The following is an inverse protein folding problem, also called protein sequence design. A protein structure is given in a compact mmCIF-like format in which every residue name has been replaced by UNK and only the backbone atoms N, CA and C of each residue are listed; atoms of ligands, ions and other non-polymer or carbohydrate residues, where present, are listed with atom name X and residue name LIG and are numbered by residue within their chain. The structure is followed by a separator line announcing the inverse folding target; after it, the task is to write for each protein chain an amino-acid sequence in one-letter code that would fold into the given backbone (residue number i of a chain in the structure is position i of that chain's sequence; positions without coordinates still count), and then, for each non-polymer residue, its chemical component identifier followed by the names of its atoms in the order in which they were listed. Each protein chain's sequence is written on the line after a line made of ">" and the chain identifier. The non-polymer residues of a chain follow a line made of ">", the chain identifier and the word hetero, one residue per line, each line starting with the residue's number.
data_IF_558721878254
#
_entry.id   IF_558721878254
#
_cell.length_a   1.000
_cell.length_b   1.000
_cell.length_c   1.000
_cell.angle_alpha   90.00
_cell.angle_beta   90.00
_cell.angle_gamma   90.00
#
_symmetry.space_group_name_H-M   'P 1'
#
loop_
_entity.id
_entity.type
_entity.pdbx_description
1 polymer ?
#
# COMPACT_ATOMS: atom_id res chain seq x y z
N UNK A 1 21.31 10.41 15.38
CA UNK A 1 20.01 9.30 15.56
C UNK A 1 18.33 9.83 15.06
N UNK A 2 18.58 9.38 13.77
CA UNK A 2 16.87 9.50 13.41
C UNK A 2 16.46 8.41 14.36
N UNK A 3 15.23 9.07 15.00
CA UNK A 3 14.40 8.73 16.11
C UNK A 3 12.95 8.31 15.53
N UNK A 4 12.44 8.03 14.74
CA UNK A 4 11.13 8.11 13.57
C UNK A 4 11.64 7.55 12.30
N UNK A 5 10.99 6.07 12.00
CA UNK A 5 10.68 5.34 10.98
C UNK A 5 9.49 5.22 10.69
N UNK A 6 9.22 5.33 9.43
CA UNK A 6 7.64 5.96 9.04
C UNK A 6 7.43 4.38 8.14
N UNK A 7 7.17 3.23 8.91
CA UNK A 7 6.68 1.92 7.48
C UNK A 7 5.08 2.56 7.31
N UNK A 8 4.81 3.20 6.25
CA UNK A 8 3.62 3.59 6.28
C UNK A 8 2.73 2.81 5.41
N UNK A 9 1.49 2.21 5.60
CA UNK A 9 0.70 1.56 4.23
C UNK A 9 -0.57 1.91 4.28
N UNK A 10 -0.92 2.00 2.73
CA UNK A 10 -1.98 1.63 2.53
C UNK A 10 -2.87 0.84 2.05
N UNK A 11 -3.98 0.31 2.50
CA UNK A 11 -4.53 -0.83 2.17
C UNK A 11 -5.90 -0.33 0.99
N UNK A 12 -5.99 -1.02 -0.04
CA UNK A 12 -6.89 -0.66 -1.40
C UNK A 12 -7.77 -1.96 -0.88
N UNK A 13 -9.12 -1.88 -0.94
CA UNK A 13 -9.87 -3.01 -0.60
C UNK A 13 -10.71 -3.45 -1.83
N UNK A 14 -11.93 -4.13 -1.90
CA UNK A 14 -11.96 -5.10 -3.42
C UNK A 14 -13.34 -3.79 -3.38
N UNK A 15 -13.72 -3.19 -2.33
CA UNK A 15 -15.00 -2.12 -2.61
C UNK A 15 -14.54 -0.56 -2.55
N UNK A 16 -13.15 -0.76 -3.17
CA UNK A 16 -12.55 1.07 -2.94
C UNK A 16 -13.28 1.49 -4.57
N UNK A 17 -13.10 2.91 -4.60
CA UNK A 17 -13.63 3.26 -5.75
C UNK A 17 -11.85 4.01 -6.35
N UNK A 18 -11.78 3.21 -7.54
CA UNK A 18 -10.47 3.09 -7.98
C UNK A 18 -10.04 4.28 -8.32
N UNK A 19 -10.80 5.17 -8.55
CA UNK A 19 -10.51 6.44 -9.30
C UNK A 19 -9.95 7.39 -8.19
N UNK A 20 -10.67 7.83 -6.75
CA UNK A 20 -10.32 7.94 -5.41
C UNK A 20 -9.10 7.08 -4.77
N UNK A 21 -9.04 5.64 -5.03
CA UNK A 21 -8.04 5.19 -4.45
C UNK A 21 -6.13 5.52 -5.59
N UNK A 22 -6.20 5.76 -6.86
CA UNK A 22 -5.49 6.73 -7.33
C UNK A 22 -5.08 7.62 -7.10
N UNK A 23 -5.86 8.89 -6.46
CA UNK A 23 -5.20 10.28 -5.85
C UNK A 23 -4.78 9.75 -4.79
N UNK A 24 -5.47 9.06 -3.47
CA UNK A 24 -4.74 8.61 -2.65
C UNK A 24 -3.12 8.21 -2.23
N UNK A 25 -3.13 7.20 -3.37
CA UNK A 25 -1.67 6.17 -3.43
C UNK A 25 -0.71 7.30 -4.05
N UNK A 26 -1.02 7.74 -5.10
CA UNK A 26 -0.14 9.13 -5.37
C UNK A 26 -0.04 9.95 -4.56
N UNK A 27 -0.83 10.72 -4.01
CA UNK A 27 -0.29 12.00 -2.75
C UNK A 27 0.39 10.99 -1.83
N UNK A 28 0.03 10.05 -1.42
CA UNK A 28 0.54 9.30 0.28
C UNK A 28 2.06 9.06 -0.27
N UNK A 29 2.57 9.02 -1.99
CA UNK A 29 4.09 8.64 -2.28
C UNK A 29 4.97 10.33 -2.59
N UNK A 30 4.32 11.13 -3.49
CA UNK A 30 4.72 11.77 -4.11
C UNK A 30 4.90 13.59 -3.34
N UNK A 31 3.71 13.17 -2.37
CA UNK A 31 3.92 14.98 -1.84
C UNK A 31 4.99 15.17 -0.88
N UNK A 32 5.34 14.48 -0.33
CA UNK A 32 6.74 14.44 0.40
C UNK A 32 7.37 13.02 0.74
N UNK A 33 8.12 12.58 -0.29
CA UNK A 33 8.43 11.12 -0.31
C UNK A 33 9.71 10.98 0.79
N UNK A 34 10.11 11.73 1.25
CA UNK A 34 11.19 11.45 2.33
C UNK A 34 10.26 11.73 3.45
N UNK A 35 9.34 12.06 3.91
CA UNK A 35 8.48 12.08 5.28
C UNK A 35 8.26 11.05 5.68
N UNK A 36 8.73 11.15 7.46
CA UNK A 36 8.06 9.86 7.99
C UNK A 36 6.37 9.21 7.56
N UNK A 37 5.37 9.79 7.08
CA UNK A 37 4.54 9.47 6.44
C UNK A 37 4.25 8.88 5.02
N UNK A 38 5.22 9.08 4.34
CA UNK A 38 4.91 8.55 2.66
C UNK A 38 4.66 7.18 2.80
N UNK A 39 3.81 6.83 2.23
CA UNK A 39 3.62 5.71 1.43
C UNK A 39 4.61 4.59 1.38
N UNK A 40 5.17 3.45 1.93
CA UNK A 40 6.15 2.63 1.90
C UNK A 40 5.89 1.42 1.06
N UNK A 41 4.97 0.69 1.06
CA UNK A 41 3.72 -0.62 0.75
C UNK A 41 2.23 0.01 0.64
N UNK A 42 2.32 -0.15 -0.32
CA UNK A 42 0.75 -0.92 -0.97
C UNK A 42 0.42 -2.11 -0.98
N UNK A 43 -1.08 -1.85 -0.18
CA UNK A 43 -1.64 -3.66 0.02
C UNK A 43 -2.60 -3.60 -0.92
N UNK A 44 -3.23 -4.93 -1.81
CA UNK A 44 -4.04 -4.46 -3.01
C UNK A 44 -5.06 -5.52 -2.71
N UNK A 45 -6.12 -5.44 -2.22
CA UNK A 45 -7.08 -6.69 -2.50
C UNK A 45 -6.98 -7.15 -3.31
N UNK A 46 -6.95 -9.09 -3.63
CA UNK A 46 -6.82 -9.92 -4.82
C UNK A 46 -7.87 -9.77 -5.68
N UNK A 47 -9.24 -9.50 -5.46
CA UNK A 47 -10.00 -9.52 -6.28
C UNK A 47 -9.91 -8.10 -7.08
N UNK A 48 -8.86 -6.76 -6.88
CA UNK A 48 -8.74 -6.20 -7.85
C UNK A 48 -7.84 -6.48 -8.84
N UNK A 49 -6.67 -7.23 -8.42
CA UNK A 49 -5.54 -7.75 -9.39
C UNK A 49 -6.79 -8.99 -10.59
N UNK A 50 -8.40 -8.92 -10.45
CA UNK A 50 -9.06 -9.67 -10.76
C UNK A 50 -9.71 -8.68 -12.15
N UNK A 51 -9.64 -7.49 -11.81
CA UNK A 51 -11.00 -6.46 -12.12
C UNK A 51 -10.05 -5.73 -12.78
N UNK A 52 -8.57 -5.45 -12.54
CA UNK A 52 -8.10 -4.31 -13.78
C UNK A 52 -8.15 -3.21 -12.75
N UNK A 53 -8.67 -3.37 -11.27
CA UNK A 53 -8.06 -1.92 -10.50
C UNK A 53 -6.15 -2.07 -10.43
N UNK A 54 -5.86 -2.98 -10.12
CA UNK A 54 -4.41 -3.03 -9.59
C UNK A 54 -3.16 -2.65 -10.97
N UNK A 55 -3.98 -2.69 -12.31
CA UNK A 55 -3.36 -2.63 -13.29
C UNK A 55 -3.29 -0.94 -13.37
N UNK A 56 -4.35 -0.21 -12.80
CA UNK A 56 -4.81 0.95 -12.98
C UNK A 56 -3.91 1.80 -12.01
N UNK A 57 -4.04 1.31 -10.71
CA UNK A 57 -2.82 1.58 -9.65
C UNK A 57 -1.79 1.99 -10.07
N UNK A 58 -1.15 0.56 -10.42
CA UNK A 58 0.51 0.93 -10.90
C UNK A 58 0.46 1.88 -12.18
N UNK A 59 -0.26 1.78 -12.97
CA UNK A 59 0.05 3.10 -14.07
C UNK A 59 0.11 4.39 -13.48
N UNK A 60 -0.95 4.52 -12.70
CA UNK A 60 -0.54 5.89 -12.19
C UNK A 60 0.62 5.91 -11.03
N UNK A 61 1.15 4.73 -10.67
CA UNK A 61 2.53 5.37 -9.71
C UNK A 61 3.62 4.98 -10.58
N UNK A 62 3.60 4.03 -12.07
CA UNK A 62 4.35 4.46 -12.51
C UNK A 62 4.47 5.76 -13.69
N UNK A 63 3.27 6.34 -13.66
CA UNK A 63 3.18 7.74 -14.64
C UNK A 63 3.57 8.62 -13.69
N UNK A 64 3.77 8.74 -12.25
CA UNK A 64 4.08 9.73 -11.37
C UNK A 64 5.95 9.32 -11.02
N UNK A 65 6.35 8.13 -12.00
CA UNK A 65 7.57 8.23 -11.49
C UNK A 65 8.08 7.18 -10.77
N UNK A 66 7.00 6.54 -10.17
CA UNK A 66 7.55 5.53 -8.85
C UNK A 66 8.02 4.48 -8.98
N UNK A 67 9.22 4.16 -8.78
CA UNK A 67 9.82 2.77 -9.01
C UNK A 67 9.03 1.30 -8.09
N UNK A 68 8.45 0.86 -8.62
CA UNK A 68 7.79 -0.68 -7.85
C UNK A 68 8.44 -1.54 -7.58
N UNK A 69 8.43 -2.28 -6.58
CA UNK A 69 8.95 -3.21 -6.11
C UNK A 69 7.84 -4.46 -5.58
N UNK A 70 7.84 -5.42 -5.95
CA UNK A 70 6.42 -6.95 -5.32
C UNK A 70 7.33 -7.81 -4.12
N UNK A 71 5.90 -7.21 -3.17
CA UNK A 71 5.87 -8.47 -2.30
C UNK A 71 6.28 -10.20 -3.14
N UNK A 72 5.81 -11.12 -2.79
CA UNK A 72 6.01 -12.31 -2.95
C UNK A 72 4.68 -12.69 -4.22
N UNK A 73 3.68 -12.40 -4.14
CA UNK A 73 2.49 -12.18 -4.71
C UNK A 73 2.24 -11.36 -6.17
N UNK A 74 2.63 -10.17 -5.62
CA UNK A 74 2.43 -9.24 -6.84
C UNK A 74 3.88 -9.03 -7.38
N UNK A 75 5.17 -9.71 -7.37
CA UNK A 75 6.51 -9.71 -8.02
C UNK A 75 6.29 -10.83 -8.51
N UNK A 76 5.38 -11.89 -8.82
CA UNK A 76 4.93 -13.02 -9.37
C UNK A 76 4.01 -13.00 -10.14
N UNK A 77 2.76 -12.04 -9.95
CA UNK A 77 1.98 -11.50 -10.98
C UNK A 77 2.18 -10.79 -12.07
N UNK A 78 3.20 -9.79 -11.68
CA UNK A 78 3.52 -8.66 -12.10
C UNK A 78 5.15 -8.35 -12.76
N UNK A 79 5.78 -9.60 -12.74
CA UNK A 79 6.96 -9.76 -13.03
C UNK A 79 7.72 -8.42 -12.77
N UNK A 80 7.31 -7.98 -11.88
CA UNK A 80 9.00 -6.98 -10.97
C UNK A 80 9.88 -7.44 -10.23
N UNK A 81 10.78 -6.57 -9.70
CA UNK A 81 11.51 -6.40 -8.92
C UNK A 81 11.01 -7.17 -7.18
N UNK A 82 11.42 -8.27 -6.65
CA UNK A 82 10.97 -8.75 -5.32
C UNK A 82 11.79 -7.93 -4.73
N UNK A 83 10.73 -6.95 -3.32
CA UNK A 83 11.07 -6.19 -2.53
C UNK A 83 12.16 -6.82 -1.84
N UNK A 84 13.44 -6.66 -1.04
CA UNK A 84 14.01 -6.64 -0.21
C UNK A 84 13.99 -7.32 1.40
N UNK A 85 12.90 -6.57 1.70
CA UNK A 85 12.04 -6.55 2.54
C UNK A 85 10.88 -6.10 3.01
N UNK A 86 9.66 -6.10 3.51
CA UNK A 86 8.92 -5.50 3.88
C UNK A 86 8.83 -4.19 4.99
N UNK A 87 10.05 -4.38 5.83
CA UNK A 87 10.53 -3.54 6.53
C UNK A 87 11.58 -2.44 5.96
N UNK A 88 11.09 -2.50 4.76
CA UNK A 88 11.82 -1.22 3.93
C UNK A 88 11.51 -0.03 4.18
N UNK A 89 11.84 1.41 4.29
CA UNK A 89 11.95 2.53 4.18
C UNK A 89 12.75 3.20 3.11
N UNK A 90 11.77 3.43 1.76
CA UNK A 90 12.07 3.65 0.71
C UNK A 90 13.08 5.02 0.40
N UNK A 91 12.58 6.54 1.34
CA UNK A 91 12.74 7.73 1.32
C UNK A 91 12.79 7.71 0.00
N UNK A 92 12.23 7.71 -1.13
CA UNK A 92 12.38 8.16 -2.26
C UNK A 92 11.29 8.10 -3.03
N UNK A 93 11.24 7.46 -4.55
CA UNK A 93 9.84 7.92 -5.26
C UNK A 93 10.15 6.01 -5.13
N UNK A 94 9.82 5.45 -4.18
CA UNK A 94 9.87 3.79 -4.69
C UNK A 94 8.65 3.43 -3.96
N UNK A 95 8.41 1.89 -4.00
CA UNK A 95 7.34 1.37 -2.91
C UNK A 95 7.59 -0.22 -3.07
N UNK A 96 7.19 -0.64 -2.31
CA UNK A 96 6.14 -2.35 -2.40
C UNK A 96 4.67 -1.97 -2.62
N UNK A 97 4.49 -3.01 -3.34
CA UNK A 97 3.13 -3.44 -3.78
C UNK A 97 3.08 -4.59 -3.25
N UNK A 98 1.77 -5.62 -2.91
CA UNK A 98 1.68 -6.60 -2.11
C UNK A 98 0.24 -6.47 -2.27
N UNK A 99 -0.33 -8.01 -2.74
CA UNK A 99 -1.33 -8.50 -2.70
C UNK A 99 -2.43 -9.19 -1.46
N UNK A 100 -3.23 -8.77 -0.74
CA UNK A 100 -3.60 -9.37 0.23
C UNK A 100 -5.18 -10.01 -0.02
N UNK A 101 -5.68 -11.24 0.81
CA UNK A 101 -6.92 -11.61 0.26
C UNK A 101 -7.94 -10.97 1.00
N UNK A 102 -7.95 -10.00 2.39
CA UNK A 102 -8.80 -9.62 3.04
C UNK A 102 -8.11 -8.27 3.48
N UNK A 103 -8.88 -7.69 4.49
CA UNK A 103 -8.58 -6.91 5.20
C UNK A 103 -7.80 -7.46 6.55
N UNK A 104 -8.19 -8.71 6.62
CA UNK A 104 -7.43 -9.40 8.12
C UNK A 104 -6.11 -9.49 7.42
N UNK A 105 -6.02 -9.56 6.13
CA UNK A 105 -4.44 -10.00 5.97
C UNK A 105 -3.83 -8.94 5.94
N UNK A 106 -4.51 -7.75 5.75
CA UNK A 106 -3.86 -6.34 5.66
C UNK A 106 -3.38 -6.21 7.11
N UNK A 107 -4.12 -5.83 7.94
CA UNK A 107 -3.97 -5.98 9.48
C UNK A 107 -2.68 -6.34 9.73
N UNK A 108 -2.74 -7.87 9.89
CA UNK A 108 -1.89 -8.56 10.21
C UNK A 108 -0.19 -8.39 9.23
N UNK A 109 -0.45 -8.05 7.97
CA UNK A 109 0.85 -7.21 7.03
C UNK A 109 1.00 -6.18 8.02
N UNK A 110 0.67 -5.40 8.30
CA UNK A 110 0.70 -4.30 9.04
C UNK A 110 1.11 -4.20 10.25
N UNK A 111 0.68 -5.24 11.23
CA UNK A 111 1.32 -5.32 12.80
C UNK A 111 2.53 -5.82 12.69
N UNK A 112 2.50 -6.89 11.67
CA UNK A 112 3.71 -7.38 11.80
C UNK A 112 5.32 -6.82 11.16
N UNK A 113 4.73 -6.04 9.63
CA UNK A 113 5.42 -5.18 9.44
C UNK A 113 5.94 -3.49 9.43
N UNK A 114 4.62 -2.89 9.41
CA UNK A 114 4.77 -1.21 10.21
C UNK A 114 5.09 -1.15 11.17
N UNK A 115 5.31 0.28 11.29
CA UNK A 115 6.31 0.91 12.17
C UNK A 115 5.01 1.94 13.37
N UNK A 116 3.70 1.19 13.37
CA UNK A 116 2.58 2.27 13.76
C UNK A 116 2.13 3.58 14.14
N UNK A 117 3.06 3.67 12.80
CA UNK A 117 3.18 5.09 12.34
C UNK A 117 1.67 6.03 12.14
N UNK A 118 1.59 5.84 11.02
CA UNK A 118 0.09 6.15 9.57
C UNK A 118 -0.29 5.05 8.90
N UNK A 119 -1.19 4.30 9.53
CA UNK A 119 -1.62 3.49 7.94
C UNK A 119 -3.51 3.93 7.75
N UNK A 120 -3.44 3.53 6.44
CA UNK A 120 -4.71 4.41 5.29
C UNK A 120 -5.52 3.12 4.69
N UNK A 121 -6.89 2.67 4.84
CA UNK A 121 -7.91 2.23 3.99
C UNK A 121 -8.44 3.06 3.11
N UNK A 122 -8.53 2.48 1.80
CA UNK A 122 -9.31 3.23 0.99
C UNK A 122 -10.62 2.04 0.74
N UNK A 123 -11.72 2.50 1.02
CA UNK A 123 -12.99 1.50 0.57
C UNK A 123 -14.20 2.04 1.01
N UNK A 124 -15.05 1.77 -0.22
CA UNK A 124 -17.33 2.88 0.19
C UNK A 124 -17.69 1.23 1.32
N UNK A 125 -16.92 0.45 1.67
CA UNK A 125 -17.41 -0.39 2.53
C UNK A 125 -17.43 0.15 4.29
N UNK A 126 -18.08 0.49 4.91
CA UNK A 126 -18.25 0.79 5.85
C UNK A 126 -17.66 -0.21 6.88
N UNK A 127 -18.42 -1.32 6.97
CA UNK A 127 -17.95 -2.22 8.14
C UNK A 127 -16.38 -2.22 8.23
N UNK A 128 -16.05 -2.70 6.84
CA UNK A 128 -14.63 -2.99 6.59
C UNK A 128 -13.75 -1.88 6.84
N UNK A 129 -13.91 -0.70 6.63
CA UNK A 129 -13.42 0.58 7.21
C UNK A 129 -13.53 0.80 8.67
N UNK A 130 -15.22 0.36 9.59
CA UNK A 130 -14.30 0.36 11.27
C UNK A 130 -13.41 -0.74 11.72
N UNK A 131 -13.46 -1.60 10.77
CA UNK A 131 -12.78 -3.32 10.95
C UNK A 131 -11.41 -2.86 10.92
N UNK A 132 -10.96 -1.99 10.15
CA UNK A 132 -9.47 -1.85 9.80
C UNK A 132 -9.00 -0.88 11.36
N UNK A 133 -10.13 0.20 11.41
CA UNK A 133 -9.52 1.39 12.19
C UNK A 133 -9.87 0.49 13.55
N UNK A 134 -10.25 0.08 14.20
CA UNK A 134 -10.37 -0.65 15.49
C UNK A 134 -9.42 -1.40 15.49
N UNK A 135 -8.29 -2.12 14.55
CA UNK A 135 -7.66 -3.05 14.88
C UNK A 135 -5.96 -2.80 14.65
N UNK A 136 -6.09 -1.58 13.40
CA UNK A 136 -5.27 -1.06 13.86
C UNK A 136 -4.26 -0.07 14.56
N UNK A 137 -5.29 0.94 15.01
CA UNK A 137 -4.67 1.84 15.89
C UNK A 137 -4.90 0.94 17.68
#
# INVERSE_FOLDING_TARGET
>A
MRTWYGICHVYVDKAANINVAKQIVRDAKIDYPAACNAMETLLVHQDLSGNGGLDELIAELKRAGVQLYGGPRASALLKIAEAKSFHLEYSSLACTIEIVDDVFAAIDHIHHHGSSHTDCIVTEDREVAETFLRQVD
#
